data_IF_031272991406
#
_entry.id   IF_031272991406
#
_cell.length_a   1.000
_cell.length_b   1.000
_cell.length_c   1.000
_cell.angle_alpha   90.00
_cell.angle_beta   90.00
_cell.angle_gamma   90.00
#
_symmetry.space_group_name_H-M   'P 1'
#
loop_
_entity.id
_entity.type
_entity.pdbx_description
1 polymer ?
#
# COMPACT_ATOMS: atom_id res chain seq x y z
N UNK A 1 10.22 -11.54 -0.83
CA UNK A 1 10.61 -11.17 0.09
C UNK A 1 11.23 -9.44 -0.55
N UNK A 2 11.41 -8.61 -0.67
CA UNK A 2 12.61 -7.26 -0.69
C UNK A 2 13.53 -7.16 -1.20
N UNK A 3 13.84 -7.08 -2.12
CA UNK A 3 15.46 -6.44 -2.27
C UNK A 3 16.34 -6.04 -1.89
N UNK A 4 15.29 -4.63 -1.06
CA UNK A 4 15.90 -3.26 -0.63
C UNK A 4 15.54 -3.90 1.24
N UNK A 5 16.59 -3.69 2.17
CA UNK A 5 16.23 -3.51 3.14
C UNK A 5 15.47 -2.85 3.76
N UNK A 6 14.07 -3.22 5.04
CA UNK A 6 13.72 -2.45 5.53
C UNK A 6 14.55 -1.81 6.59
N UNK A 7 14.15 -0.27 6.96
CA UNK A 7 14.38 0.55 7.76
C UNK A 7 13.04 0.02 9.34
N UNK A 8 14.03 -0.99 10.20
CA UNK A 8 12.82 -0.95 11.49
C UNK A 8 12.33 -0.44 12.49
N UNK A 9 13.83 0.67 12.34
CA UNK A 9 13.33 1.71 13.31
C UNK A 9 12.41 2.78 12.91
N UNK A 10 11.60 2.73 11.75
CA UNK A 10 10.63 3.41 11.45
C UNK A 10 9.38 2.69 11.53
N UNK A 11 8.57 3.32 12.17
CA UNK A 11 6.98 2.40 12.75
C UNK A 11 6.30 2.79 11.54
N UNK A 12 5.60 1.54 11.11
CA UNK A 12 4.66 1.44 10.23
C UNK A 12 3.03 1.98 11.11
N UNK A 13 2.38 2.80 10.81
CA UNK A 13 1.18 2.75 11.27
C UNK A 13 0.20 1.55 11.28
N UNK A 14 -0.61 0.93 12.60
CA UNK A 14 -1.16 -0.23 12.57
C UNK A 14 -2.35 0.11 12.40
N UNK A 15 -2.89 0.95 11.51
CA UNK A 15 -4.08 1.30 10.71
C UNK A 15 -4.97 0.30 10.42
N UNK A 16 -5.85 -0.10 10.91
CA UNK A 16 -6.73 -1.56 10.64
C UNK A 16 -7.46 -1.42 9.39
N UNK A 17 -7.13 -0.33 8.65
CA UNK A 17 -6.90 0.16 7.24
C UNK A 17 -6.34 -0.24 6.21
N UNK A 18 -5.16 -0.64 6.88
CA UNK A 18 -3.93 -1.22 5.76
C UNK A 18 -3.46 -2.57 6.42
N UNK A 19 -4.19 -3.20 7.38
CA UNK A 19 -3.56 -4.72 8.44
C UNK A 19 -2.91 -5.73 7.36
N UNK A 20 -3.48 -5.85 5.60
CA UNK A 20 -2.69 -6.61 4.85
C UNK A 20 -1.57 -6.30 4.33
N UNK A 21 -1.23 -5.21 4.13
CA UNK A 21 -0.32 -4.48 3.44
C UNK A 21 0.95 -4.15 4.35
N UNK A 22 1.11 -4.39 5.42
CA UNK A 22 2.63 -4.64 6.20
C UNK A 22 3.90 -4.78 5.55
N UNK A 23 3.74 -5.74 4.98
CA UNK A 23 4.71 -6.04 4.10
C UNK A 23 5.22 -4.80 3.19
N UNK A 24 4.51 -4.01 2.25
CA UNK A 24 4.54 -2.97 1.25
C UNK A 24 5.33 -2.24 1.87
N UNK A 25 5.11 -1.66 3.57
CA UNK A 25 5.37 -0.14 4.41
C UNK A 25 6.35 -0.61 4.54
N UNK A 26 6.58 -1.97 5.13
CA UNK A 26 8.03 -2.59 5.83
C UNK A 26 9.38 -2.19 4.40
N UNK A 27 8.70 -2.71 3.02
CA UNK A 27 9.66 -2.34 2.58
C UNK A 27 10.49 -0.77 2.20
N UNK A 28 8.74 0.13 2.00
CA UNK A 28 8.57 1.20 1.60
C UNK A 28 9.49 2.21 2.60
N UNK A 29 10.01 1.83 4.24
CA UNK A 29 10.19 1.96 5.31
C UNK A 29 11.60 2.52 4.95
N UNK A 30 12.31 1.74 3.63
CA UNK A 30 13.72 2.40 3.49
C UNK A 30 13.96 3.80 3.00
N UNK A 31 12.49 4.38 2.18
CA UNK A 31 12.56 5.81 2.17
C UNK A 31 10.61 6.32 2.49
N UNK A 32 11.07 6.48 4.11
CA UNK A 32 9.67 6.92 4.86
C UNK A 32 8.94 8.26 4.28
N UNK A 33 9.57 9.38 3.68
CA UNK A 33 9.03 10.07 3.29
C UNK A 33 7.69 9.84 1.79
N UNK A 34 8.62 8.72 0.82
CA UNK A 34 7.57 8.11 0.07
C UNK A 34 6.52 7.04 0.29
N UNK A 35 7.03 6.18 1.30
CA UNK A 35 5.94 5.73 2.37
C UNK A 35 4.46 6.63 3.20
N UNK A 36 5.36 7.63 3.78
CA UNK A 36 4.11 8.17 4.04
C UNK A 36 3.21 8.84 2.85
N UNK A 37 3.73 9.79 1.84
CA UNK A 37 3.25 10.45 1.19
C UNK A 37 2.04 8.88 0.10
N UNK A 38 2.72 8.01 0.05
CA UNK A 38 1.97 6.54 -0.75
C UNK A 38 0.70 6.33 0.17
N UNK A 39 0.72 5.78 1.37
CA UNK A 39 -0.27 5.61 2.55
C UNK A 39 -1.43 6.59 2.57
N UNK A 40 -1.04 8.12 2.40
CA UNK A 40 -2.00 9.20 2.49
C UNK A 40 -2.59 9.08 1.10
N UNK A 41 -2.23 8.66 -0.26
CA UNK A 41 -2.09 8.56 -1.29
C UNK A 41 -3.60 7.49 -1.91
N UNK A 42 -2.79 6.52 -0.34
CA UNK A 42 -4.05 5.22 -1.06
C UNK A 42 -5.49 5.11 0.04
N UNK A 43 -5.01 6.18 0.98
CA UNK A 43 -6.50 6.37 2.01
C UNK A 43 -6.87 6.87 0.87
N UNK A 44 -6.72 8.20 0.31
CA UNK A 44 -7.67 9.20 -0.52
C UNK A 44 -8.31 8.28 -1.48
N UNK A 45 -7.90 7.56 -2.28
CA UNK A 45 -7.97 7.08 -3.92
C UNK A 45 -9.38 5.75 -2.83
N UNK A 46 -8.57 4.87 -2.32
CA UNK A 46 -9.52 4.10 -2.03
C UNK A 46 -10.86 4.57 -1.23
N UNK A 47 -10.70 5.26 0.27
CA UNK A 47 -11.83 5.89 0.67
C UNK A 47 -12.78 6.75 0.37
N UNK A 48 -12.42 7.61 -0.61
CA UNK A 48 -13.12 9.22 -1.15
C UNK A 48 -13.76 8.50 -2.01
N UNK A 49 -14.41 9.66 -2.91
CA UNK A 49 -15.04 9.85 -3.76
C UNK A 49 -16.44 9.22 -4.24
N UNK A 50 -16.85 8.23 -5.66
CA UNK A 50 -17.85 8.28 -6.05
C UNK A 50 -17.90 6.92 -6.17
N UNK A 51 -16.68 5.95 -6.48
CA UNK A 51 -16.69 4.32 -6.46
C UNK A 51 -16.74 3.84 -5.31
N UNK A 52 -17.99 2.66 -5.34
CA UNK A 52 -17.66 1.95 -4.09
C UNK A 52 -15.62 1.14 -3.70
N UNK A 53 -15.67 1.18 -2.84
CA UNK A 53 -14.70 0.18 -2.46
C UNK A 53 -14.28 -0.86 -3.27
N UNK A 54 -15.27 -1.58 -3.10
CA UNK A 54 -15.13 -3.18 -3.70
C UNK A 54 -14.51 -3.22 -5.26
N UNK A 55 -15.46 -1.91 -6.00
CA UNK A 55 -14.87 -1.84 -7.33
C UNK A 55 -13.39 -1.46 -7.45
N UNK A 56 -13.22 -0.95 -6.37
CA UNK A 56 -11.41 -0.16 -6.92
C UNK A 56 -10.97 -0.97 -6.78
N UNK A 57 -10.92 -2.00 -5.74
CA UNK A 57 -10.33 -3.24 -5.40
C UNK A 57 -9.88 -4.39 -6.13
N UNK A 58 -11.04 -4.68 -7.03
CA UNK A 58 -11.35 -5.03 -8.24
C UNK A 58 -10.43 -4.90 -9.80
N UNK A 59 -10.56 -3.34 -9.46
CA UNK A 59 -9.72 -2.45 -10.51
C UNK A 59 -8.10 -2.81 -10.47
N UNK A 60 -7.45 -2.83 -9.03
CA UNK A 60 -6.78 -2.87 -8.10
C UNK A 60 -5.88 -4.17 -8.72
N UNK A 61 -7.04 -5.56 -8.05
CA UNK A 61 -6.81 -6.89 -8.42
C UNK A 61 -6.26 -6.74 -10.04
N UNK A 62 -7.24 -6.43 -11.08
CA UNK A 62 -7.36 -6.56 -12.69
C UNK A 62 -5.96 -5.61 -13.33
N UNK A 63 -5.41 -4.65 -12.61
CA UNK A 63 -4.25 -4.26 -12.84
C UNK A 63 -3.08 -4.64 -12.44
N UNK A 64 -2.77 -5.22 -11.31
CA UNK A 64 -2.18 -6.25 -11.20
C UNK A 64 -1.77 -7.04 -11.76
N UNK A 65 -2.88 -8.41 -12.11
CA UNK A 65 -2.97 -9.01 -13.35
C UNK A 65 -2.01 -8.66 -14.68
N UNK A 66 -2.87 -7.89 -14.61
CA UNK A 66 -1.96 -7.60 -16.08
C UNK A 66 -0.50 -7.22 -16.46
N UNK A 67 -0.02 -6.23 -14.94
CA UNK A 67 1.38 -6.07 -14.88
C UNK A 67 2.22 -7.49 -14.10
N UNK A 68 1.69 -8.63 -14.04
CA UNK A 68 1.86 -9.30 -13.12
C UNK A 68 3.05 -8.97 -11.84
N UNK A 69 2.32 -8.36 -11.17
CA UNK A 69 2.49 -7.49 -9.88
C UNK A 69 2.15 -8.83 -8.78
N UNK A 70 3.08 -9.36 -8.04
CA UNK A 70 2.58 -10.51 -7.25
C UNK A 70 2.58 -10.77 -5.65
N UNK A 71 3.37 -9.12 -5.40
CA UNK A 71 3.13 -8.70 -3.99
C UNK A 71 2.13 -9.28 -3.03
#
# INVERSE_FOLDING_TARGET
MPRIQPDDSIPIPEDASFATMGTLFQTMSSRPEIMQQTMKLLETVMRSGTVEIKLKELLAIRVSQVNHCFY
#
